data_IF_340823804915
#
_entry.id   IF_340823804915
#
_cell.length_a   1.000
_cell.length_b   1.000
_cell.length_c   1.000
_cell.angle_alpha   90.00
_cell.angle_beta   90.00
_cell.angle_gamma   90.00
#
_symmetry.space_group_name_H-M   'P 1'
#
loop_
_entity.id
_entity.type
_entity.pdbx_description
1 polymer ?
#
# COMPACT_ATOMS: atom_id res chain seq x y z
N UNK A 1 -37.70 -21.66 -4.47
CA UNK A 1 -36.28 -20.84 -4.80
C UNK A 1 -35.54 -20.80 -3.70
N UNK A 2 -34.36 -21.50 -4.09
CA UNK A 2 -33.55 -21.85 -3.25
C UNK A 2 -31.95 -21.00 -3.48
N UNK A 3 -31.34 -20.21 -2.56
CA UNK A 3 -30.42 -19.31 -2.99
C UNK A 3 -29.35 -20.51 -3.02
N UNK A 4 -28.38 -20.42 -3.72
CA UNK A 4 -26.98 -20.93 -3.92
C UNK A 4 -25.58 -20.20 -3.60
N UNK A 5 -25.14 -20.99 -2.23
CA UNK A 5 -24.40 -19.84 -1.66
C UNK A 5 -22.98 -19.45 -2.20
N UNK A 6 -22.67 -17.91 -2.22
CA UNK A 6 -20.55 -18.22 -2.86
C UNK A 6 -19.68 -18.50 -1.71
N UNK A 7 -18.83 -19.01 -2.82
CA UNK A 7 -17.34 -19.72 -2.01
C UNK A 7 -16.25 -19.19 -3.27
N UNK A 8 -15.45 -18.42 -2.89
CA UNK A 8 -14.77 -17.74 -3.74
C UNK A 8 -13.21 -18.81 -3.86
N UNK A 9 -13.10 -19.72 -3.18
CA UNK A 9 -11.74 -20.82 -2.73
C UNK A 9 -12.05 -22.03 -3.04
N UNK A 10 -12.81 -22.44 -3.26
CA UNK A 10 -13.57 -23.98 -3.03
C UNK A 10 -13.00 -24.82 -3.32
N UNK A 11 -11.94 -24.43 -5.01
CA UNK A 11 -10.91 -25.56 -5.42
C UNK A 11 -9.23 -25.55 -5.26
N UNK A 12 -9.59 -25.33 -3.78
CA UNK A 12 -8.04 -25.67 -3.48
C UNK A 12 -7.76 -26.88 -2.90
N UNK A 13 -8.32 -27.59 -2.53
CA UNK A 13 -8.24 -28.93 -1.44
C UNK A 13 -8.04 -29.59 -3.05
N UNK A 14 -8.17 -30.09 -4.00
CA UNK A 14 -7.81 -30.50 -4.90
C UNK A 14 -6.38 -30.67 -5.88
N UNK A 15 -6.13 -29.79 -4.97
CA UNK A 15 -4.46 -29.21 -5.38
C UNK A 15 -3.57 -30.18 -4.33
N UNK A 16 -3.54 -30.48 -3.57
CA UNK A 16 -3.24 -31.17 -2.23
C UNK A 16 -3.40 -32.70 -1.74
N UNK A 17 -3.72 -33.21 -2.76
CA UNK A 17 -3.60 -34.69 -2.54
C UNK A 17 -3.39 -35.75 -3.45
N UNK A 18 -2.21 -36.84 -3.21
CA UNK A 18 -1.43 -37.25 -3.58
C UNK A 18 -0.65 -37.24 -4.64
N UNK A 19 0.90 -37.42 -4.07
CA UNK A 19 2.03 -37.75 -4.51
C UNK A 19 3.08 -36.42 -4.62
N UNK A 20 3.68 -36.48 -3.54
CA UNK A 20 5.05 -35.60 -3.27
C UNK A 20 6.15 -36.58 -2.36
N UNK A 21 6.74 -37.48 -3.03
CA UNK A 21 8.14 -38.10 -3.09
C UNK A 21 8.77 -37.12 -3.44
N UNK A 22 9.64 -36.14 -2.25
CA UNK A 22 10.44 -35.33 -2.91
C UNK A 22 10.94 -34.08 -3.58
N UNK A 23 10.10 -33.07 -3.04
CA UNK A 23 10.35 -31.78 -3.26
C UNK A 23 11.79 -31.00 -2.69
N UNK A 24 12.63 -31.67 -2.59
CA UNK A 24 14.35 -31.75 -1.84
C UNK A 24 15.39 -31.80 -2.70
N UNK A 25 14.96 -33.07 -4.07
CA UNK A 25 15.92 -32.79 -5.31
C UNK A 25 15.60 -31.99 -6.81
N UNK A 26 14.82 -30.73 -6.58
CA UNK A 26 14.59 -29.83 -7.64
C UNK A 26 15.46 -28.50 -7.81
N UNK A 27 16.29 -28.63 -8.57
CA UNK A 27 17.39 -27.16 -8.92
C UNK A 27 16.20 -26.07 -9.46
N UNK A 28 15.07 -26.24 -9.92
CA UNK A 28 14.63 -25.54 -10.66
C UNK A 28 13.17 -24.92 -9.97
N UNK A 29 12.38 -25.43 -8.85
CA UNK A 29 11.53 -24.45 -8.00
C UNK A 29 12.44 -23.18 -7.64
N UNK A 30 12.62 -22.38 -8.39
CA UNK A 30 12.83 -20.67 -8.19
C UNK A 30 11.41 -20.34 -8.22
N UNK A 31 11.21 -19.76 -6.98
CA UNK A 31 10.20 -18.75 -6.22
C UNK A 31 10.14 -17.79 -6.90
N UNK A 32 9.20 -17.35 -7.99
CA UNK A 32 9.05 -16.03 -8.41
C UNK A 32 9.50 -15.24 -7.34
N UNK A 33 10.14 -14.20 -7.83
CA UNK A 33 10.62 -12.88 -6.39
C UNK A 33 9.37 -12.17 -7.07
N UNK A 34 8.64 -12.50 -6.11
CA UNK A 34 7.62 -11.49 -5.71
C UNK A 34 7.97 -10.11 -5.07
N UNK A 35 7.43 -8.79 -5.96
CA UNK A 35 8.17 -7.62 -5.61
C UNK A 35 8.00 -7.98 -3.94
N UNK A 36 9.09 -6.98 -3.23
CA UNK A 36 9.21 -7.38 -2.17
C UNK A 36 8.17 -5.31 -1.66
N UNK A 37 7.21 -5.82 -1.41
CA UNK A 37 6.32 -4.66 -0.98
C UNK A 37 6.62 -4.11 0.37
N UNK A 38 6.80 -2.75 0.85
CA UNK A 38 7.20 -2.41 1.80
C UNK A 38 5.95 -1.25 1.81
N UNK A 39 6.14 -1.60 3.63
CA UNK A 39 4.45 -0.64 4.02
C UNK A 39 5.31 0.12 4.35
N UNK A 40 5.14 1.28 3.88
CA UNK A 40 6.05 2.85 4.12
C UNK A 40 5.02 3.79 5.75
N UNK A 41 5.81 4.31 6.86
CA UNK A 41 5.48 4.66 7.97
C UNK A 41 4.42 5.47 7.66
N UNK A 42 3.42 5.85 8.27
CA UNK A 42 2.47 6.48 8.27
C UNK A 42 2.08 7.19 9.70
N UNK A 43 1.55 8.60 9.85
CA UNK A 43 0.73 8.91 11.38
C UNK A 43 -0.26 9.41 10.91
N UNK A 44 -1.44 9.01 11.72
CA UNK A 44 -3.24 10.00 11.68
C UNK A 44 -3.90 10.57 12.43
N UNK A 45 -4.19 11.95 12.26
CA UNK A 45 -4.17 13.07 13.42
C UNK A 45 -5.50 13.79 12.74
N UNK A 46 -5.76 14.02 14.12
CA UNK A 46 -7.25 15.16 13.50
C UNK A 46 -6.70 16.65 13.18
N UNK A 47 -7.09 17.53 12.75
CA UNK A 47 -6.62 18.87 12.41
C UNK A 47 -7.94 19.81 12.04
N UNK A 48 -7.81 20.28 12.98
CA UNK A 48 -9.95 21.04 12.88
C UNK A 48 -10.98 19.92 12.73
N UNK A 49 -11.50 20.12 11.50
CA UNK A 49 -12.81 19.33 10.63
C UNK A 49 -12.02 18.86 10.07
N UNK A 50 -10.99 18.01 9.97
CA UNK A 50 -10.27 17.08 8.89
C UNK A 50 -9.53 16.43 9.65
N UNK A 51 -9.50 15.23 9.25
CA UNK A 51 -8.28 14.02 9.20
C UNK A 51 -7.62 14.27 8.28
N UNK A 52 -5.88 14.07 8.68
CA UNK A 52 -4.78 14.45 8.58
C UNK A 52 -4.38 12.99 8.11
N UNK A 53 -3.75 12.67 7.35
CA UNK A 53 -2.61 11.01 7.41
C UNK A 53 -1.24 11.29 6.44
N UNK A 54 0.23 11.30 7.32
CA UNK A 54 0.98 11.73 6.37
C UNK A 54 2.15 10.41 6.52
N UNK A 55 2.54 10.10 5.31
CA UNK A 55 2.93 8.69 4.75
C UNK A 55 4.31 9.24 4.25
N UNK A 56 5.68 8.28 4.48
CA UNK A 56 6.74 8.53 4.41
C UNK A 56 7.17 7.54 3.01
N UNK A 57 7.43 8.42 2.21
CA UNK A 57 7.73 7.89 0.79
C UNK A 57 9.30 8.51 -0.26
N UNK A 58 9.92 8.14 0.57
CA UNK A 58 11.44 8.71 0.44
C UNK A 58 11.76 8.11 -1.43
N UNK A 59 12.44 9.37 -2.63
CA UNK A 59 12.57 8.89 -3.66
C UNK A 59 11.84 8.11 -4.27
N UNK A 60 10.43 8.32 -4.04
CA UNK A 60 9.23 8.25 -4.87
C UNK A 60 8.46 10.12 -5.71
N UNK A 61 8.30 10.04 -7.44
CA UNK A 61 7.79 11.33 -8.07
C UNK A 61 6.49 10.77 -7.74
N UNK A 62 6.02 12.46 -7.33
CA UNK A 62 4.39 12.74 -7.30
C UNK A 62 3.52 12.02 -8.43
N UNK A 63 3.94 11.84 -9.69
CA UNK A 63 3.65 11.02 -10.53
C UNK A 63 3.16 9.60 -10.77
N UNK A 64 4.04 8.96 -9.81
CA UNK A 64 4.03 7.57 -9.28
C UNK A 64 3.68 7.24 -8.22
N UNK A 65 2.70 8.25 -7.29
CA UNK A 65 1.74 7.74 -6.38
C UNK A 65 0.13 7.97 -6.68
N UNK A 66 -0.39 6.68 -6.59
CA UNK A 66 -1.87 6.50 -6.16
C UNK A 66 -2.21 6.73 -4.53
N UNK A 67 -3.54 7.67 -4.74
CA UNK A 67 -4.04 8.09 -3.47
C UNK A 67 -5.57 7.48 -3.44
N UNK A 68 -6.15 6.94 -2.78
CA UNK A 68 -7.77 6.41 -2.52
C UNK A 68 -8.76 6.76 -1.58
N UNK A 69 -9.48 7.05 -1.27
CA UNK A 69 -10.17 7.17 -0.06
C UNK A 69 -11.72 6.93 -0.46
N UNK A 70 -11.71 5.25 0.09
CA UNK A 70 -13.55 4.46 0.09
C UNK A 70 -13.40 3.67 0.93
N UNK A 71 -14.82 3.61 1.34
CA UNK A 71 -15.81 3.32 2.34
C UNK A 71 -14.70 3.42 3.63
N UNK A 72 -14.16 4.37 3.80
CA UNK A 72 -13.52 5.17 5.46
C UNK A 72 -12.15 4.55 5.29
N UNK A 73 -11.93 3.83 4.24
CA UNK A 73 -10.13 3.62 4.22
C UNK A 73 -9.45 4.13 3.08
N UNK A 74 -8.00 4.93 3.49
CA UNK A 74 -7.09 5.28 2.99
C UNK A 74 -6.32 4.34 2.47
N UNK A 75 -6.37 3.88 1.13
CA UNK A 75 -5.21 3.56 0.45
C UNK A 75 -4.14 4.06 -0.44
N UNK A 76 -2.83 3.75 -0.41
CA UNK A 76 -2.05 4.65 -1.15
C UNK A 76 -0.76 3.24 -1.78
N UNK A 77 -0.56 3.59 -2.40
CA UNK A 77 0.19 3.40 -3.27
C UNK A 77 1.22 3.98 -4.10
N UNK A 78 2.57 3.62 -4.30
CA UNK A 78 3.40 4.29 -4.70
C UNK A 78 4.95 3.49 -5.36
N UNK A 79 5.31 3.80 -6.44
CA UNK A 79 6.42 2.70 -6.64
C UNK A 79 7.52 3.69 -6.87
N UNK A 80 9.05 3.59 -6.51
CA UNK A 80 10.51 4.09 -6.68
C UNK A 80 11.04 3.36 -7.55
N UNK A 81 11.74 3.81 -8.87
CA UNK A 81 12.24 3.37 -9.60
C UNK A 81 13.79 3.54 -9.20
N UNK A 82 14.81 3.12 -9.55
CA UNK A 82 16.23 2.92 -9.55
C UNK A 82 16.54 3.29 -10.83
N UNK A 83 17.43 4.52 -10.81
CA UNK A 83 18.30 5.32 -12.05
C UNK A 83 18.87 4.38 -12.66
N UNK A 84 19.32 4.31 -14.13
CA UNK A 84 19.79 2.90 -14.40
C UNK A 84 21.40 3.34 -14.43
N UNK A 85 21.65 4.70 -14.38
CA UNK A 85 23.58 4.66 -14.03
C UNK A 85 23.88 4.86 -13.14
N UNK A 86 22.83 4.08 -12.07
CA UNK A 86 23.27 3.57 -10.58
C UNK A 86 24.05 2.44 -10.93
N UNK A 87 23.23 1.68 -11.41
CA UNK A 87 23.65 -0.02 -11.68
C UNK A 87 24.83 -0.05 -12.13
N UNK A 88 26.01 0.72 -12.63
CA UNK A 88 27.15 0.53 -13.12
C UNK A 88 28.29 1.27 -12.27
N UNK A 89 27.86 1.93 -10.91
CA UNK A 89 28.72 2.12 -9.99
C UNK A 89 29.40 0.94 -9.05
N UNK A 90 30.79 1.02 -8.48
CA UNK A 90 31.66 0.06 -8.01
C UNK A 90 30.93 0.59 -6.68
N UNK A 91 29.81 -0.17 -6.14
CA UNK A 91 29.52 -0.15 -5.05
C UNK A 91 30.30 -1.21 -3.84
N UNK A 92 30.27 -0.65 -2.33
CA UNK A 92 31.03 -1.11 -1.40
C UNK A 92 30.04 -2.02 -0.91
N UNK A 93 28.87 -1.28 -0.75
CA UNK A 93 27.15 -1.59 -0.03
C UNK A 93 26.07 -1.24 -0.97
N UNK A 94 24.75 -1.55 -1.28
CA UNK A 94 23.85 -0.79 -1.87
C UNK A 94 23.26 -1.45 -1.09
N UNK A 95 21.95 -1.03 -0.74
CA UNK A 95 20.26 -0.83 0.68
C UNK A 95 19.61 -0.25 -0.06
N UNK A 96 19.73 1.29 -1.11
CA UNK A 96 18.77 1.76 -1.55
C UNK A 96 18.39 0.42 -2.70
N UNK A 97 17.52 0.68 -3.51
CA UNK A 97 16.90 -0.08 -4.34
C UNK A 97 15.47 0.34 -5.11
N UNK A 98 15.12 -0.44 -6.06
CA UNK A 98 13.39 0.16 -6.28
C UNK A 98 12.63 -0.62 -5.25
N UNK A 99 11.49 0.14 -5.07
CA UNK A 99 10.55 -0.19 -4.20
C UNK A 99 8.84 0.22 -4.58
N UNK A 100 8.05 -1.02 -4.16
CA UNK A 100 6.54 -0.65 -4.71
C UNK A 100 6.36 -0.44 -2.75
N UNK A 101 5.54 0.85 -2.51
CA UNK A 101 5.21 0.80 -1.44
C UNK A 101 3.45 0.83 -1.45
N UNK A 102 2.90 0.02 -0.79
CA UNK A 102 1.56 0.14 -0.29
C UNK A 102 1.18 0.25 0.85
N UNK A 103 0.27 0.82 1.18
CA UNK A 103 -0.36 0.77 2.97
C UNK A 103 -2.20 1.50 2.55
N UNK A 104 -2.52 0.77 3.82
CA UNK A 104 -3.99 0.87 3.80
C UNK A 104 -3.99 1.34 5.22
N UNK A 105 -4.95 2.18 5.20
CA UNK A 105 -5.50 2.57 6.74
C UNK A 105 -6.63 3.13 7.06
N UNK A 106 -8.03 2.45 8.00
CA UNK A 106 -9.38 2.31 8.49
C UNK A 106 -8.72 4.10 9.05
N UNK A 107 -9.82 4.83 8.43
CA UNK A 107 -9.89 6.51 9.27
C UNK A 107 -10.50 6.04 10.41
N UNK A 108 -10.41 6.82 11.59
CA UNK A 108 -11.02 7.04 12.70
C UNK A 108 -12.38 7.33 12.57
N UNK A 109 -12.70 7.66 12.05
CA UNK A 109 -14.31 8.36 11.60
C UNK A 109 -14.70 8.79 10.25
N UNK A 110 -15.88 8.82 10.17
CA UNK A 110 -16.34 9.30 8.69
C UNK A 110 -16.03 10.67 8.10
N UNK A 111 -15.78 10.50 6.95
CA UNK A 111 -14.70 11.27 6.16
C UNK A 111 -15.77 11.27 4.94
N UNK A 112 -15.34 12.57 4.10
CA UNK A 112 -16.00 13.04 2.70
C UNK A 112 -14.53 13.10 1.76
N UNK A 113 -14.39 11.25 0.99
CA UNK A 113 -13.40 10.96 0.75
C UNK A 113 -13.02 11.69 -1.20
N UNK A 114 -14.86 12.05 -1.34
CA UNK A 114 -14.22 12.96 -2.94
C UNK A 114 -13.64 14.40 -2.80
N UNK A 115 -13.52 14.71 -1.65
CA UNK A 115 -13.18 16.47 -1.22
C UNK A 115 -11.61 16.32 -0.85
N UNK A 116 -10.87 14.94 -0.67
CA UNK A 116 -9.46 15.01 -0.08
C UNK A 116 -8.30 15.59 -1.05
N UNK A 117 -7.60 16.59 -0.43
CA UNK A 117 -6.75 16.68 -1.05
C UNK A 117 -5.03 16.69 -0.56
N UNK A 118 -4.30 16.47 -1.80
CA UNK A 118 -3.03 15.23 -1.57
C UNK A 118 -1.96 16.60 -1.95
N UNK A 119 -0.97 16.89 -0.62
CA UNK A 119 0.30 17.11 -0.97
C UNK A 119 1.55 16.44 -0.70
N UNK A 120 2.39 16.65 -1.85
CA UNK A 120 3.92 15.46 -2.02
C UNK A 120 4.96 16.71 -1.54
N UNK A 121 5.92 17.02 -0.66
CA UNK A 121 6.77 17.67 -0.42
C UNK A 121 7.82 16.82 0.40
N UNK A 122 9.26 17.15 0.42
CA UNK A 122 10.61 16.66 0.75
C UNK A 122 10.09 15.14 1.34
N UNK A 123 9.70 14.14 0.49
CA UNK A 123 9.36 12.60 0.18
C UNK A 123 8.33 12.52 1.27
N UNK A 124 7.44 13.34 1.78
CA UNK A 124 6.08 12.79 3.09
C UNK A 124 5.22 12.97 1.62
N UNK A 125 4.37 12.10 1.73
CA UNK A 125 2.93 12.46 1.34
C UNK A 125 1.63 13.31 2.41
N UNK A 126 1.01 14.09 2.10
CA UNK A 126 -0.01 14.61 3.21
C UNK A 126 -1.30 14.69 2.56
N UNK A 127 -2.21 14.02 3.40
CA UNK A 127 -3.27 13.47 2.93
C UNK A 127 -4.06 14.37 3.89
N UNK A 128 -5.23 15.52 3.25
CA UNK A 128 -5.90 16.06 3.78
C UNK A 128 -7.22 15.82 3.84
N UNK A 129 -8.43 14.87 4.97
CA UNK A 129 -9.64 14.62 3.74
C UNK A 129 -10.82 15.38 5.55
N UNK A 130 -11.39 16.19 4.44
CA UNK A 130 -12.65 16.35 5.43
C UNK A 130 -13.36 15.68 6.31
N UNK A 131 -14.23 15.52 7.66
CA UNK A 131 -14.69 14.57 7.88
C UNK A 131 -16.57 15.15 7.52
N UNK A 132 -17.15 14.06 7.77
CA UNK A 132 -18.62 14.01 7.12
C UNK A 132 -19.26 14.61 8.35
N UNK A 133 -19.36 14.73 9.76
CA UNK A 133 -19.62 15.53 10.37
C UNK A 133 -18.49 16.72 11.32
N UNK A 134 -19.15 17.59 10.97
CA UNK A 134 -17.88 19.17 11.78
C UNK A 134 -18.09 18.94 12.92
N UNK A 135 -17.25 19.02 14.23
CA UNK A 135 -17.11 19.47 15.09
C UNK A 135 -17.97 21.30 15.12
N UNK A 136 -19.00 20.95 16.23
CA UNK A 136 -19.24 22.35 16.69
C UNK A 136 -17.78 23.49 17.23
N UNK A 137 -17.89 24.27 16.47
CA UNK A 137 -17.00 25.38 17.13
C UNK A 137 -16.76 25.38 18.88
N UNK A 138 -15.90 24.91 19.82
CA UNK A 138 -16.48 25.74 21.03
C UNK A 138 -16.11 26.91 20.76
N UNK A 139 -16.84 27.94 21.62
CA UNK A 139 -16.83 28.97 22.25
C UNK A 139 -15.95 28.87 23.59
#
# INVERSE_FOLDING_TARGET
MALIPWKPFGDLEKWLGEGIPDIWEWPEIRFPKLPSVRVPRMDIYEKGNNVVAEVELPGVKAEDISVEVKDNVLDIEARSEEEKEEKKKGYYRKESGERYFRRQATLPTDVIGDMAEAEYADGVLSVTIPKAKLKAAKE
#
